data_IF_808790058985
#
_entry.id   IF_808790058985
#
_cell.length_a   1.000
_cell.length_b   1.000
_cell.length_c   1.000
_cell.angle_alpha   90.00
_cell.angle_beta   90.00
_cell.angle_gamma   90.00
#
_symmetry.space_group_name_H-M   'P 1'
#
loop_
_entity.id
_entity.type
_entity.pdbx_description
1 polymer ?
#
# COMPACT_ATOMS: atom_id res chain seq x y z
N UNK A 1 19.65 84.92 39.55
CA UNK A 1 19.32 85.85 37.61
C UNK A 1 18.64 84.83 37.19
N UNK A 2 18.20 85.60 35.68
CA UNK A 2 17.41 85.90 35.31
C UNK A 2 17.59 84.71 33.79
N UNK A 3 16.28 84.24 33.63
CA UNK A 3 16.02 83.15 32.36
C UNK A 3 15.84 82.06 32.60
N UNK A 4 15.28 80.55 32.10
CA UNK A 4 14.09 81.08 31.74
C UNK A 4 13.12 79.79 31.36
N UNK A 5 12.03 79.34 30.75
CA UNK A 5 11.83 77.99 30.41
C UNK A 5 11.96 77.38 29.43
N UNK A 6 11.60 75.98 29.20
CA UNK A 6 11.71 75.20 28.37
C UNK A 6 11.05 73.58 28.77
N UNK A 7 9.98 73.14 28.09
CA UNK A 7 9.41 72.24 27.93
C UNK A 7 9.65 71.15 27.29
N UNK A 8 10.08 69.96 27.46
CA UNK A 8 10.47 68.46 26.33
C UNK A 8 9.74 67.15 27.51
N UNK A 9 8.39 66.93 26.88
CA UNK A 9 8.19 65.52 27.02
C UNK A 9 8.95 64.52 26.57
N UNK A 10 8.88 63.09 27.55
CA UNK A 10 9.02 61.56 26.38
C UNK A 10 9.22 61.14 28.01
N UNK A 11 8.05 59.89 27.96
CA UNK A 11 7.55 58.75 27.64
C UNK A 11 7.58 57.91 28.83
N UNK A 12 6.61 57.52 29.32
CA UNK A 12 6.56 56.20 29.61
C UNK A 12 6.08 55.36 29.00
N UNK A 13 6.67 54.17 28.66
CA UNK A 13 5.98 53.03 29.91
C UNK A 13 6.39 51.72 29.74
N UNK A 14 6.97 51.12 30.86
CA UNK A 14 7.86 50.06 30.52
C UNK A 14 7.42 48.82 31.97
N UNK A 15 6.54 48.09 31.61
CA UNK A 15 5.80 47.11 32.06
C UNK A 15 4.39 46.24 31.35
N UNK A 16 4.67 45.55 30.23
CA UNK A 16 3.70 44.24 29.75
C UNK A 16 4.48 43.71 28.70
N UNK A 17 5.47 42.84 29.12
CA UNK A 17 5.99 41.66 28.38
C UNK A 17 6.11 40.18 29.50
N UNK A 18 5.33 39.59 30.05
CA UNK A 18 5.39 38.62 30.91
C UNK A 18 4.03 38.12 30.45
N UNK A 19 3.42 38.12 29.52
CA UNK A 19 2.17 37.21 29.34
C UNK A 19 1.59 37.16 27.73
N UNK A 20 2.50 36.30 26.82
CA UNK A 20 2.55 36.13 25.28
C UNK A 20 2.69 34.93 25.30
N UNK A 21 3.43 33.94 25.94
CA UNK A 21 3.95 33.34 25.09
C UNK A 21 3.33 31.54 25.35
N UNK A 22 2.25 31.04 25.31
CA UNK A 22 1.28 30.59 25.27
C UNK A 22 0.13 30.42 24.07
N UNK A 23 0.26 30.28 22.69
CA UNK A 23 -0.40 29.96 21.60
C UNK A 23 -0.36 29.45 20.33
N UNK A 24 -0.32 28.22 19.87
CA UNK A 24 0.28 27.80 18.71
C UNK A 24 1.48 27.17 18.45
N UNK A 25 1.84 26.62 19.47
CA UNK A 25 2.30 25.02 18.47
C UNK A 25 0.72 24.57 18.27
N UNK A 26 0.31 24.53 17.06
CA UNK A 26 -0.28 23.85 16.03
C UNK A 26 0.75 22.92 15.57
N UNK A 27 0.75 21.42 16.35
CA UNK A 27 1.00 20.27 15.33
C UNK A 27 0.10 20.29 14.22
N UNK A 28 0.54 20.40 13.29
CA UNK A 28 0.48 20.30 11.84
C UNK A 28 0.65 18.48 11.73
N UNK A 29 -0.92 18.41 11.96
CA UNK A 29 -1.11 16.82 11.82
C UNK A 29 -0.93 16.91 10.26
N UNK A 30 0.47 15.95 9.77
CA UNK A 30 0.03 15.44 8.42
C UNK A 30 -0.66 14.54 8.28
N UNK A 31 -1.74 15.29 7.39
CA UNK A 31 -2.98 14.11 7.07
C UNK A 31 -2.41 13.21 6.16
N UNK A 32 -2.61 11.52 7.12
CA UNK A 32 -1.97 10.13 6.26
C UNK A 32 -2.39 10.78 4.59
N UNK A 33 -0.86 10.85 3.58
CA UNK A 33 -1.19 10.71 2.57
C UNK A 33 -2.60 9.78 1.72
N UNK A 34 -3.27 10.60 1.51
CA UNK A 34 -4.48 9.66 0.65
C UNK A 34 -3.97 8.93 -1.27
N UNK A 35 -2.95 9.53 -1.07
CA UNK A 35 -2.32 9.12 -2.80
C UNK A 35 -1.68 7.84 -2.39
N UNK A 36 -3.04 6.67 -3.01
CA UNK A 36 -2.55 5.33 -3.50
C UNK A 36 -2.50 4.74 -5.21
N UNK A 37 -1.85 5.88 -6.28
CA UNK A 37 -1.60 5.18 -7.39
C UNK A 37 -0.64 6.68 -7.68
N UNK A 38 0.87 6.40 -8.60
CA UNK A 38 0.92 7.32 -9.13
C UNK A 38 1.89 6.53 -10.23
N UNK A 39 1.91 7.71 -11.65
CA UNK A 39 3.33 7.13 -12.31
C UNK A 39 3.92 7.40 -11.79
N UNK A 40 5.55 6.51 -11.60
CA UNK A 40 6.83 7.31 -11.24
C UNK A 40 7.23 7.94 -12.61
N UNK A 41 7.67 10.06 -11.57
CA UNK A 41 7.82 10.49 -12.58
C UNK A 41 9.19 10.62 -13.56
N UNK A 42 10.56 9.86 -13.06
CA UNK A 42 11.65 9.27 -13.76
C UNK A 42 11.60 8.04 -13.32
N UNK A 43 12.06 7.33 -14.87
CA UNK A 43 12.51 5.64 -14.37
C UNK A 43 13.75 5.55 -13.97
N UNK A 44 14.67 4.70 -13.65
CA UNK A 44 15.42 4.34 -12.50
C UNK A 44 17.04 4.75 -13.58
N UNK A 45 16.70 5.02 -14.89
CA UNK A 45 17.72 5.04 -16.08
C UNK A 45 18.24 3.85 -16.29
N UNK A 46 17.84 2.60 -16.11
CA UNK A 46 18.77 1.71 -17.01
C UNK A 46 17.66 1.03 -17.51
N UNK A 47 16.59 1.85 -18.72
CA UNK A 47 15.73 1.19 -19.07
C UNK A 47 14.38 0.45 -18.36
N UNK A 48 14.60 -1.21 -18.78
CA UNK A 48 13.61 -1.57 -18.38
C UNK A 48 13.82 -2.76 -17.45
N UNK A 49 15.64 -2.61 -17.01
CA UNK A 49 16.05 -3.25 -15.86
C UNK A 49 15.50 -2.51 -14.66
N UNK A 50 14.71 -2.84 -13.76
CA UNK A 50 14.29 -2.50 -12.54
C UNK A 50 14.82 -3.36 -11.17
N UNK A 51 15.89 -3.97 -11.68
CA UNK A 51 15.67 -5.23 -10.82
C UNK A 51 14.67 -6.23 -10.02
N UNK A 52 14.14 -6.79 -11.25
CA UNK A 52 12.80 -7.60 -11.22
C UNK A 52 12.02 -6.58 -10.01
N UNK A 53 10.51 -7.56 -9.80
CA UNK A 53 9.86 -6.69 -8.67
C UNK A 53 10.45 -6.12 -8.16
N UNK A 54 10.97 -6.42 -7.02
CA UNK A 54 11.53 -6.46 -5.78
C UNK A 54 12.22 -4.79 -6.01
N UNK A 55 13.04 -4.78 -7.03
CA UNK A 55 13.72 -3.19 -7.54
C UNK A 55 12.84 -2.21 -8.08
N UNK A 56 11.50 -2.54 -8.50
CA UNK A 56 11.06 -1.83 -8.57
C UNK A 56 9.53 -1.73 -7.70
N UNK A 57 9.44 -2.23 -7.18
CA UNK A 57 8.54 -1.49 -5.66
C UNK A 57 9.60 -0.71 -4.92
N UNK A 58 10.71 -1.19 -4.34
CA UNK A 58 11.93 -0.23 -3.85
C UNK A 58 12.16 1.00 -4.47
N UNK A 59 11.71 1.36 -6.04
CA UNK A 59 11.44 2.57 -6.65
C UNK A 59 10.35 3.41 -6.18
N UNK A 60 9.16 2.61 -6.23
CA UNK A 60 7.85 3.15 -5.94
C UNK A 60 8.38 3.88 -4.45
N UNK A 61 8.34 3.21 -3.45
CA UNK A 61 8.73 3.13 -2.31
C UNK A 61 9.18 4.70 -1.86
N UNK A 62 11.22 4.70 -2.63
CA UNK A 62 11.62 5.39 -2.64
C UNK A 62 10.90 7.07 -3.08
N UNK A 63 9.93 6.69 -4.26
CA UNK A 63 9.27 8.31 -4.81
C UNK A 63 8.06 8.42 -3.85
N UNK A 64 7.53 7.58 -3.00
CA UNK A 64 6.50 8.33 -2.30
C UNK A 64 6.87 8.44 -1.13
N UNK A 65 7.86 7.95 -0.35
CA UNK A 65 8.90 8.87 0.42
C UNK A 65 9.13 9.94 0.31
N UNK A 66 9.56 10.34 -0.73
CA UNK A 66 10.15 11.92 -1.36
C UNK A 66 8.72 12.84 -1.56
N UNK A 67 7.59 12.24 -1.22
CA UNK A 67 6.65 12.83 -1.51
C UNK A 67 5.27 12.97 -0.02
N UNK A 68 5.73 12.16 1.30
CA UNK A 68 5.39 11.84 2.06
C UNK A 68 4.19 10.84 2.53
N UNK A 69 4.57 10.11 1.61
CA UNK A 69 4.07 8.48 1.62
C UNK A 69 4.36 7.49 1.74
N UNK A 70 5.15 7.48 2.17
CA UNK A 70 6.33 6.35 2.30
C UNK A 70 5.68 5.25 3.67
N UNK A 71 4.77 5.90 4.36
CA UNK A 71 4.32 4.75 5.18
C UNK A 71 3.22 3.84 4.99
N UNK A 72 2.93 3.81 3.53
CA UNK A 72 1.96 2.99 3.26
C UNK A 72 3.41 2.04 2.61
N UNK A 73 3.03 0.73 1.47
CA UNK A 73 3.75 -0.29 1.12
C UNK A 73 3.27 0.01 -0.58
N UNK A 74 4.22 0.03 -0.99
CA UNK A 74 4.16 0.56 -2.50
C UNK A 74 4.91 -0.96 -3.61
N UNK A 75 3.60 -1.36 -4.63
CA UNK A 75 3.86 -1.95 -5.40
C UNK A 75 3.80 -1.48 -6.58
N UNK A 76 4.87 -1.88 -7.58
CA UNK A 76 5.17 -1.80 -9.01
C UNK A 76 4.17 -2.85 -10.24
N UNK A 77 2.91 -1.94 -10.49
CA UNK A 77 2.20 -2.52 -11.32
C UNK A 77 3.01 -3.07 -12.71
N UNK A 78 3.32 -4.36 -12.41
CA UNK A 78 4.31 -5.00 -13.36
C UNK A 78 4.02 -6.55 -13.06
N UNK A 79 3.65 -7.65 -14.56
CA UNK A 79 3.80 -8.65 -14.17
C UNK A 79 4.55 -9.41 -14.66
N UNK A 80 4.98 -10.75 -14.31
CA UNK A 80 6.43 -11.63 -14.71
C UNK A 80 5.66 -12.97 -15.64
N UNK A 81 6.76 -13.04 -16.23
CA UNK A 81 6.64 -14.35 -17.11
C UNK A 81 7.24 -15.56 -16.66
N UNK A 82 6.45 -16.78 -16.50
CA UNK A 82 7.40 -18.11 -15.70
C UNK A 82 8.57 -18.12 -16.39
N UNK A 83 9.34 -18.52 -15.47
CA UNK A 83 10.82 -18.74 -15.66
C UNK A 83 12.09 -19.24 -14.66
N UNK A 84 12.10 -20.07 -15.27
CA UNK A 84 13.45 -20.65 -14.44
C UNK A 84 13.11 -21.52 -13.20
N UNK A 85 11.94 -21.81 -13.74
CA UNK A 85 11.22 -22.82 -12.32
C UNK A 85 10.31 -21.91 -11.28
N UNK A 86 10.34 -20.49 -11.69
CA UNK A 86 9.83 -19.58 -11.07
C UNK A 86 7.87 -19.54 -11.41
N UNK A 87 6.73 -19.15 -11.03
CA UNK A 87 5.43 -19.10 -11.30
C UNK A 87 5.61 -17.70 -11.95
N UNK A 88 4.66 -17.35 -12.93
CA UNK A 88 4.29 -16.58 -13.18
C UNK A 88 3.43 -15.65 -12.23
N UNK A 89 3.31 -14.04 -12.51
CA UNK A 89 2.93 -13.34 -11.28
C UNK A 89 2.22 -12.22 -11.96
N UNK A 90 0.78 -12.35 -11.93
CA UNK A 90 0.39 -10.72 -12.10
C UNK A 90 0.29 -9.84 -11.65
N UNK A 91 0.43 -8.77 -12.48
CA UNK A 91 0.24 -7.23 -12.12
C UNK A 91 -0.85 -6.95 -11.10
N UNK A 92 -2.26 -7.09 -11.51
CA UNK A 92 -3.11 -7.01 -10.89
C UNK A 92 -3.41 -8.35 -9.50
N UNK A 93 -2.94 -8.76 -9.43
CA UNK A 93 -2.65 -9.84 -8.01
C UNK A 93 -1.67 -8.87 -6.62
N UNK A 94 -1.21 -8.16 -7.13
CA UNK A 94 -0.23 -7.12 -6.24
C UNK A 94 -0.40 -6.35 -5.85
N UNK A 95 -1.32 -5.25 -6.76
CA UNK A 95 -1.86 -4.06 -6.26
C UNK A 95 -2.59 -3.96 -5.05
N UNK A 96 -3.25 -4.69 -4.36
CA UNK A 96 -4.51 -4.67 -3.37
C UNK A 96 -5.33 -4.65 -3.66
N UNK A 97 -6.35 -4.20 -3.08
CA UNK A 97 -7.87 -3.92 -3.12
C UNK A 97 -8.23 -2.86 -3.84
N UNK A 98 -7.92 -1.78 -3.20
CA UNK A 98 -7.58 -0.56 -3.51
C UNK A 98 -8.59 0.23 -2.44
N UNK A 99 -9.77 1.52 -2.33
CA UNK A 99 -9.18 2.75 -3.96
C UNK A 99 -8.24 3.27 -3.52
N UNK A 100 -7.88 3.45 -4.63
CA UNK A 100 -6.48 3.91 -5.17
C UNK A 100 -7.17 5.59 -5.60
N UNK A 101 -5.94 6.72 -5.13
CA UNK A 101 -6.59 7.98 -5.08
C UNK A 101 -4.99 8.73 -6.23
N UNK A 102 -4.56 9.49 -6.93
CA UNK A 102 -3.62 10.23 -7.38
C UNK A 102 -3.36 11.05 -6.25
N UNK A 103 -2.35 12.14 -6.24
CA UNK A 103 -1.90 13.54 -5.55
C UNK A 103 -2.81 14.10 -5.19
N UNK A 104 -3.74 15.01 -6.23
CA UNK A 104 -4.82 15.27 -6.00
C UNK A 104 -5.94 14.99 -5.97
N UNK A 105 -6.42 13.74 -4.53
CA UNK A 105 -7.24 12.79 -3.98
C UNK A 105 -8.24 12.60 -4.88
N UNK A 106 -7.98 12.41 -6.73
CA UNK A 106 -8.77 11.89 -7.74
C UNK A 106 -8.73 10.30 -7.18
N UNK A 107 -9.79 9.69 -7.31
CA UNK A 107 -10.36 8.30 -7.11
C UNK A 107 -9.96 7.89 -9.03
N UNK A 108 -8.74 7.25 -8.77
CA UNK A 108 -8.05 6.23 -9.81
C UNK A 108 -9.37 5.38 -10.75
N UNK A 109 -9.84 3.93 -9.67
CA UNK A 109 -10.79 3.15 -9.55
C UNK A 109 -11.30 3.06 -7.86
N UNK A 110 -12.11 2.78 -8.03
CA UNK A 110 -12.43 1.65 -6.42
C UNK A 110 -12.06 0.49 -5.78
N UNK A 111 -12.09 -0.20 -6.94
CA UNK A 111 -11.40 -2.02 -6.92
C UNK A 111 -10.40 -2.23 -8.48
N UNK A 112 -10.27 -3.61 -8.21
CA UNK A 112 -9.49 -3.74 -9.14
C UNK A 112 -10.49 -4.32 -10.56
N UNK A 113 -11.53 -4.65 -10.23
CA UNK A 113 -12.37 -4.88 -11.31
C UNK A 113 -12.62 -3.26 -11.99
N UNK A 114 -13.33 -1.99 -11.44
CA UNK A 114 -12.82 -1.10 -12.13
C UNK A 114 -11.72 -0.79 -12.78
N UNK A 115 -10.13 -1.31 -12.37
CA UNK A 115 -9.25 -0.63 -12.53
C UNK A 115 -9.46 -1.05 -13.91
N UNK A 116 -9.66 -2.95 -14.13
CA UNK A 116 -9.19 -3.34 -15.17
C UNK A 116 -10.63 -3.22 -16.15
N UNK A 117 -11.47 -2.58 -15.49
CA UNK A 117 -12.81 -2.11 -16.35
C UNK A 117 -13.05 -0.86 -16.67
N UNK A 118 -13.89 -0.10 -16.43
CA UNK A 118 -14.33 1.59 -16.49
C UNK A 118 -13.87 2.84 -15.47
N UNK A 119 -12.31 2.59 -15.19
CA UNK A 119 -11.62 3.30 -14.61
C UNK A 119 -11.64 4.70 -15.10
N UNK A 120 -11.20 5.68 -13.97
CA UNK A 120 -10.54 7.41 -14.47
C UNK A 120 -8.79 6.93 -14.58
N UNK A 121 -8.59 6.35 -15.53
CA UNK A 121 -6.84 6.30 -15.69
C UNK A 121 -7.23 7.40 -17.62
N UNK A 122 -6.39 8.54 -17.35
CA UNK A 122 -6.30 9.91 -18.73
C UNK A 122 -5.06 10.09 -18.15
N UNK A 123 -4.43 11.59 -19.25
CA UNK A 123 -3.96 12.57 -19.28
C UNK A 123 -3.66 13.51 -17.89
N UNK A 124 -5.05 13.51 -17.14
CA UNK A 124 -5.19 14.26 -16.34
C UNK A 124 -5.28 14.02 -14.99
N UNK A 125 -5.35 12.58 -14.78
CA UNK A 125 -5.78 12.11 -13.65
C UNK A 125 -4.69 10.83 -13.29
N UNK A 126 -3.99 10.39 -14.10
CA UNK A 126 -2.72 9.79 -14.03
C UNK A 126 -0.95 10.48 -13.93
N UNK A 127 -1.28 11.04 -12.49
CA UNK A 127 -0.78 11.92 -12.63
C UNK A 127 0.80 11.27 -11.83
N UNK A 128 1.96 12.13 -11.72
CA UNK A 128 3.34 11.20 -10.96
C UNK A 128 2.99 11.62 -9.65
N UNK A 129 3.99 11.24 -8.84
CA UNK A 129 4.41 11.34 -7.12
C UNK A 129 3.62 12.77 -6.24
N UNK A 130 4.40 13.39 -7.50
CA UNK A 130 4.12 15.15 -7.03
C UNK A 130 2.93 15.79 -7.48
N UNK A 131 2.07 15.16 -8.01
CA UNK A 131 0.69 15.64 -8.60
C UNK A 131 1.10 16.46 -10.04
N UNK A 132 2.12 15.83 -10.59
CA UNK A 132 2.44 17.21 -12.06
C UNK A 132 1.68 15.89 -13.00
N UNK A 133 1.46 16.51 -14.43
CA UNK A 133 0.94 16.22 -15.55
C UNK A 133 2.26 15.23 -15.97
N UNK A 134 2.49 13.79 -16.08
CA UNK A 134 3.29 13.02 -17.06
C UNK A 134 2.96 13.52 -18.30
N UNK A 135 4.19 13.37 -19.11
CA UNK A 135 4.58 14.08 -20.96
C UNK A 135 3.68 12.73 -21.53
N UNK A 136 2.47 12.77 -22.27
CA UNK A 136 1.40 12.11 -22.91
C UNK A 136 2.32 12.40 -24.65
N UNK A 137 1.44 11.61 -25.52
CA UNK A 137 1.56 11.83 -26.78
C UNK A 137 0.69 13.47 -27.19
N UNK A 138 2.12 14.00 -27.93
CA UNK A 138 2.25 14.96 -28.51
C UNK A 138 2.95 16.57 -27.87
N UNK A 139 3.69 15.89 -26.72
CA UNK A 139 4.11 16.60 -25.67
C UNK A 139 5.73 16.48 -25.77
N UNK A 140 6.52 16.94 -25.30
CA UNK A 140 8.30 16.84 -25.55
C UNK A 140 8.84 17.22 -24.41
N UNK A 141 10.12 15.91 -24.02
CA UNK A 141 10.06 14.91 -24.55
C UNK A 141 8.32 13.98 -24.39
N UNK A 142 8.13 13.36 -25.17
CA UNK A 142 7.14 11.82 -25.40
C UNK A 142 7.18 10.64 -24.59
N UNK A 143 6.31 10.71 -23.57
CA UNK A 143 6.78 9.69 -22.18
C UNK A 143 5.08 9.42 -22.16
N UNK A 144 4.74 8.45 -22.67
CA UNK A 144 3.57 7.96 -22.94
C UNK A 144 3.08 6.72 -22.55
N UNK A 145 4.43 6.09 -23.26
CA UNK A 145 4.12 4.21 -22.80
C UNK A 145 4.90 4.05 -21.64
N UNK A 146 3.76 3.72 -20.70
CA UNK A 146 4.11 3.00 -19.70
C UNK A 146 4.41 1.10 -19.46
N UNK A 147 5.58 0.83 -18.73
CA UNK A 147 5.80 -0.73 -18.99
C UNK A 147 4.69 -1.52 -17.79
N UNK A 148 4.77 -2.68 -18.53
CA UNK A 148 3.55 -3.60 -17.33
C UNK A 148 3.61 -4.77 -17.65
N UNK A 149 3.93 -5.61 -18.81
CA UNK A 149 4.00 -6.79 -18.91
C UNK A 149 2.43 -7.27 -18.95
N UNK A 150 1.67 -7.15 -19.04
CA UNK A 150 0.17 -7.61 -18.91
C UNK A 150 -0.34 -7.79 -19.95
N UNK A 151 -1.93 -8.52 -19.83
CA UNK A 151 -2.89 -8.11 -20.46
C UNK A 151 -3.56 -7.13 -20.01
N UNK A 152 -4.73 -6.59 -21.26
CA UNK A 152 -5.89 -5.83 -20.59
C UNK A 152 -6.50 -6.12 -19.09
N UNK A 153 -6.63 -7.02 -18.83
CA UNK A 153 -7.19 -7.53 -17.99
C UNK A 153 -6.55 -7.74 -16.39
N UNK A 154 -4.86 -7.53 -16.69
CA UNK A 154 -3.81 -7.36 -15.67
C UNK A 154 -3.23 -8.81 -15.16
N UNK A 155 -3.82 -9.35 -16.10
CA UNK A 155 -2.83 -11.06 -15.88
C UNK A 155 -1.29 -10.95 -16.99
N UNK A 156 -0.40 -11.97 -16.57
CA UNK A 156 0.71 -11.36 -17.28
C UNK A 156 0.07 -12.21 -18.88
N UNK A 157 0.97 -11.62 -19.80
CA UNK A 157 0.92 -12.16 -21.33
C UNK A 157 1.57 -13.62 -21.67
N UNK A 158 0.87 -14.62 -21.72
CA UNK A 158 1.76 -15.91 -21.96
C UNK A 158 2.35 -16.20 -23.05
N UNK A 159 3.25 -17.09 -22.80
CA UNK A 159 4.20 -17.53 -24.38
C UNK A 159 5.32 -17.20 -23.74
N UNK A 160 5.98 -18.25 -24.85
CA UNK A 160 7.40 -17.67 -24.82
C UNK A 160 8.55 -16.54 -25.43
N UNK A 161 7.74 -15.72 -25.21
CA UNK A 161 8.23 -14.42 -26.11
C UNK A 161 8.71 -13.16 -25.00
N UNK A 162 9.74 -12.72 -24.51
CA UNK A 162 9.78 -11.49 -23.48
C UNK A 162 9.20 -10.61 -24.18
N UNK A 163 7.82 -10.52 -22.71
CA UNK A 163 7.20 -9.19 -22.88
C UNK A 163 7.82 -8.52 -21.62
N UNK A 164 8.60 -8.93 -20.73
CA UNK A 164 8.84 -7.94 -19.57
C UNK A 164 10.28 -8.14 -19.61
N UNK A 165 10.99 -8.05 -20.46
CA UNK A 165 12.30 -7.55 -20.52
C UNK A 165 13.01 -8.60 -19.53
N UNK A 166 12.66 -9.97 -19.63
CA UNK A 166 13.44 -10.55 -18.72
C UNK A 166 12.71 -10.91 -17.31
N UNK A 167 12.16 -10.69 -16.86
CA UNK A 167 11.34 -10.28 -15.79
C UNK A 167 11.93 -8.92 -14.89
N UNK A 168 12.12 -7.95 -15.80
CA UNK A 168 12.56 -6.68 -15.37
C UNK A 168 14.39 -6.37 -14.95
N UNK A 169 15.13 -7.62 -15.47
CA UNK A 169 16.28 -7.75 -15.23
C UNK A 169 17.18 -7.23 -16.22
N UNK A 170 16.14 -6.88 -17.78
CA UNK A 170 17.38 -6.53 -18.74
C UNK A 170 16.89 -5.37 -19.46
N UNK A 171 18.13 -4.58 -19.59
CA UNK A 171 18.25 -3.24 -20.72
C UNK A 171 18.77 -3.46 -21.57
N UNK A 172 18.94 -4.54 -22.15
CA UNK A 172 19.23 -5.24 -23.43
C UNK A 172 18.24 -5.72 -25.05
N UNK A 173 18.45 -6.88 -25.49
CA UNK A 173 17.82 -7.74 -26.10
C UNK A 173 16.18 -8.34 -25.36
N UNK A 174 15.12 -8.30 -25.39
CA UNK A 174 13.99 -8.56 -25.58
C UNK A 174 12.90 -7.19 -25.32
N UNK A 175 11.66 -7.38 -25.14
CA UNK A 175 10.83 -6.60 -25.14
C UNK A 175 9.71 -6.36 -24.07
N UNK A 176 9.26 -5.44 -23.64
CA UNK A 176 8.64 -4.72 -22.79
C UNK A 176 6.81 -4.97 -23.35
N UNK A 177 5.74 -5.11 -22.64
CA UNK A 177 4.44 -4.91 -23.42
C UNK A 177 4.04 -4.04 -22.53
N UNK A 178 3.77 -2.74 -23.16
CA UNK A 178 3.51 -1.51 -22.97
C UNK A 178 1.94 -0.54 -22.87
N UNK A 179 1.60 -0.06 -22.21
CA UNK A 179 0.32 0.86 -21.90
C UNK A 179 0.38 2.22 -21.94
N UNK A 180 -0.84 2.77 -22.68
CA UNK A 180 -0.34 4.54 -22.73
C UNK A 180 -1.73 4.82 -21.35
N UNK A 181 -0.88 5.62 -20.57
CA UNK A 181 -1.21 6.39 -19.01
C UNK A 181 -2.37 7.64 -19.78
N UNK A 182 -2.02 7.94 -20.73
CA UNK A 182 -2.97 9.78 -21.73
C UNK A 182 -4.04 8.60 -22.54
N UNK A 183 -4.27 6.95 -22.78
CA UNK A 183 -5.50 6.29 -23.51
C UNK A 183 -5.41 6.80 -25.20
N UNK A 184 -4.14 7.13 -25.81
CA UNK A 184 -4.40 7.51 -26.92
C UNK A 184 -2.66 6.94 -27.82
N UNK A 185 -2.95 6.48 -28.70
CA UNK A 185 -1.53 6.23 -29.21
C UNK A 185 -1.98 4.96 -30.41
N UNK A 186 -0.86 4.22 -30.88
CA UNK A 186 -1.41 3.23 -32.07
C UNK A 186 -0.79 1.72 -31.54
N UNK A 187 -0.41 0.69 -31.89
CA UNK A 187 -0.49 -0.35 -32.04
C UNK A 187 -1.92 -1.84 -31.96
N UNK A 188 -1.71 -2.50 -31.08
CA UNK A 188 -2.78 -3.82 -31.14
C UNK A 188 -4.12 -3.31 -30.39
N UNK A 189 -4.15 -2.24 -29.27
CA UNK A 189 -5.07 -1.47 -28.41
C UNK A 189 -4.87 0.01 -28.19
N UNK A 190 -5.16 0.60 -29.09
CA UNK A 190 -4.30 2.34 -28.71
C UNK A 190 -4.91 2.72 -28.09
N UNK A 191 -6.39 2.36 -26.92
CA UNK A 191 -6.21 3.11 -25.89
C UNK A 191 -5.94 2.43 -24.53
N UNK A 192 -6.12 1.07 -24.79
CA UNK A 192 -5.45 0.26 -23.64
C UNK A 192 -4.37 1.21 -22.71
N UNK A 193 -4.56 1.41 -21.25
CA UNK A 193 -3.58 1.75 -20.20
C UNK A 193 -2.63 0.92 -19.68
N UNK A 194 -3.07 -0.21 -19.90
CA UNK A 194 -1.72 -1.48 -19.84
C UNK A 194 -1.51 -2.30 -20.35
N UNK A 195 -1.94 -2.56 -21.98
CA UNK A 195 -1.98 -3.82 -22.86
C UNK A 195 -2.05 -3.00 -24.35
N UNK A 196 -1.41 -2.22 -24.66
CA UNK A 196 -1.77 -1.44 -26.12
C UNK A 196 -0.70 -1.85 -27.43
N UNK A 197 0.43 -2.10 -26.64
CA UNK A 197 1.74 -2.50 -27.85
C UNK A 197 2.74 -2.80 -26.71
N UNK A 198 4.16 -3.61 -27.94
CA UNK A 198 5.17 -3.94 -27.52
C UNK A 198 6.42 -2.73 -27.51
N UNK A 199 7.11 -2.93 -26.60
CA UNK A 199 8.34 -2.33 -27.04
C UNK A 199 9.51 -2.32 -28.23
N UNK A 200 10.16 -1.21 -28.79
CA UNK A 200 11.34 -1.54 -29.47
C UNK A 200 12.31 -2.21 -29.06
N UNK A 201 12.38 -2.35 -27.21
CA UNK A 201 13.32 -3.50 -26.54
C UNK A 201 13.49 -2.79 -25.18
N UNK A 202 14.61 -3.48 -24.71
CA UNK A 202 14.54 -3.25 -23.02
C UNK A 202 15.20 -1.58 -22.33
N UNK A 203 16.55 -1.20 -23.54
CA UNK A 203 17.47 -0.14 -23.46
C UNK A 203 16.65 1.70 -22.97
N UNK A 204 16.87 2.38 -22.60
CA UNK A 204 16.11 3.75 -22.30
C UNK A 204 15.84 3.88 -23.82
N UNK A 205 16.96 3.48 -24.49
CA UNK A 205 17.21 4.31 -26.24
C UNK A 205 15.57 3.68 -26.68
N UNK A 206 15.47 2.21 -26.77
CA UNK A 206 14.71 1.78 -27.11
C UNK A 206 13.10 2.21 -26.65
N UNK A 207 13.36 1.94 -25.47
CA UNK A 207 11.99 2.87 -24.56
C UNK A 207 11.66 4.11 -25.46
N UNK A 208 12.31 5.20 -25.26
CA UNK A 208 12.48 6.47 -26.50
C UNK A 208 12.29 6.68 -27.50
N UNK A 209 12.48 6.06 -28.34
CA UNK A 209 12.24 5.54 -29.89
C UNK A 209 10.91 4.99 -30.11
N UNK A 210 10.22 4.00 -29.03
CA UNK A 210 9.28 3.54 -28.55
C UNK A 210 7.92 5.11 -28.34
N UNK A 211 8.25 5.44 -27.40
CA UNK A 211 7.23 6.65 -26.99
C UNK A 211 7.15 6.89 -25.14
N UNK A 212 7.78 5.92 -24.71
CA UNK A 212 8.07 6.02 -22.98
C UNK A 212 9.33 6.51 -22.68
N UNK A 213 9.26 6.22 -21.28
CA UNK A 213 10.77 6.20 -21.10
C UNK A 213 10.86 5.32 -19.67
N UNK A 214 10.65 4.44 -19.95
CA UNK A 214 10.80 3.66 -18.68
C UNK A 214 10.19 3.51 -17.27
N UNK A 215 9.02 4.53 -17.49
CA UNK A 215 8.03 4.76 -16.54
C UNK A 215 6.94 3.37 -16.27
N UNK A 216 6.82 3.35 -14.94
CA UNK A 216 5.89 2.53 -14.35
C UNK A 216 4.67 2.91 -13.72
N UNK A 217 3.87 1.95 -13.12
CA UNK A 217 2.72 2.75 -12.11
C UNK A 217 2.93 2.21 -10.95
N UNK A 218 2.88 2.59 -9.54
CA UNK A 218 3.00 2.52 -8.83
C UNK A 218 1.60 2.69 -7.74
N UNK A 219 1.07 1.31 -6.95
CA UNK A 219 -0.39 1.53 -6.12
C UNK A 219 0.48 1.06 -4.57
N UNK A 220 -0.68 1.75 -4.07
CA UNK A 220 -0.18 1.70 -2.93
C UNK A 220 -1.02 0.09 -2.34
N UNK A 221 -0.09 -0.46 -1.48
CA UNK A 221 -1.07 -1.89 -0.88
C UNK A 221 -1.44 -1.28 0.74
N UNK A 222 -2.42 -1.87 1.01
CA UNK A 222 -2.52 -1.52 2.68
C UNK A 222 -1.12 -2.12 3.66
N UNK A 223 -0.64 -1.73 4.41
CA UNK A 223 -0.32 -2.35 5.74
C UNK A 223 -0.63 -3.11 6.22
N UNK A 224 -2.07 -3.47 6.18
CA UNK A 224 -3.24 -4.27 6.67
C UNK A 224 -3.07 -5.65 5.98
N UNK A 225 -2.99 -5.72 4.36
CA UNK A 225 -2.71 -6.79 3.58
C UNK A 225 -0.93 -7.24 3.08
N UNK A 226 -0.17 -6.54 3.80
CA UNK A 226 1.00 -7.50 4.33
C UNK A 226 1.04 -8.16 5.42
N UNK A 227 -0.19 -7.53 6.56
CA UNK A 227 -0.76 -9.13 7.62
C UNK A 227 -1.04 -10.26 6.68
N UNK A 228 -2.10 -10.12 5.82
CA UNK A 228 -2.59 -11.15 5.63
C UNK A 228 -1.55 -12.23 4.55
N UNK A 229 -0.64 -12.10 4.73
CA UNK A 229 0.71 -12.88 4.17
C UNK A 229 0.41 -13.62 5.39
N UNK A 230 0.48 -14.51 6.48
CA UNK A 230 0.39 -15.22 7.39
C UNK A 230 -1.01 -15.94 6.96
N UNK A 231 -1.38 -15.38 6.74
CA UNK A 231 -3.65 -15.93 6.88
C UNK A 231 -3.62 -16.31 5.25
N UNK A 232 -2.65 -16.17 4.25
CA UNK A 232 -2.66 -16.74 2.77
C UNK A 232 -1.64 -17.44 2.15
N UNK A 233 -0.64 -17.59 3.05
CA UNK A 233 0.58 -18.29 2.54
C UNK A 233 0.43 -19.62 3.07
N UNK A 234 -0.28 -20.33 3.51
CA UNK A 234 -0.44 -21.63 4.31
C UNK A 234 0.38 -21.68 5.67
N UNK A 235 1.18 -20.65 6.02
CA UNK A 235 1.69 -20.93 7.26
C UNK A 235 1.23 -20.79 8.57
N UNK A 236 0.18 -19.84 8.62
CA UNK A 236 -0.76 -20.25 9.74
C UNK A 236 -2.06 -21.59 9.93
N UNK A 237 -1.78 -22.88 9.93
CA UNK A 237 -2.66 -23.46 9.64
C UNK A 237 -2.74 -23.90 11.01
N UNK A 238 -2.64 -23.47 12.10
CA UNK A 238 -3.74 -23.93 13.88
C UNK A 238 -4.80 -23.29 13.50
N UNK A 239 -5.76 -23.59 14.09
CA UNK A 239 -6.93 -22.49 13.91
C UNK A 239 -6.75 -22.13 15.26
N UNK A 240 -6.06 -22.07 16.45
CA UNK A 240 -5.99 -21.33 17.48
C UNK A 240 -4.99 -19.90 17.21
N UNK A 241 -3.79 -20.42 16.57
CA UNK A 241 -2.74 -19.45 16.44
C UNK A 241 -3.24 -18.16 14.98
N UNK A 242 -4.10 -18.85 14.25
CA UNK A 242 -5.08 -18.11 13.57
C UNK A 242 -5.80 -16.79 13.56
N UNK A 243 -6.59 -17.81 14.56
CA UNK A 243 -7.93 -16.80 15.50
C UNK A 243 -7.00 -15.57 16.35
N UNK A 244 -6.05 -16.15 16.97
CA UNK A 244 -4.60 -15.29 18.06
C UNK A 244 -4.63 -14.28 16.57
N UNK A 245 -3.64 -14.72 15.88
CA UNK A 245 -3.34 -13.57 14.64
C UNK A 245 -3.99 -12.60 14.03
N UNK A 246 -5.26 -13.05 13.57
CA UNK A 246 -6.65 -11.82 13.27
C UNK A 246 -7.05 -11.12 14.70
N UNK A 247 -6.50 -12.01 15.82
CA UNK A 247 -7.61 -10.99 17.27
C UNK A 247 -6.74 -10.06 17.99
N UNK A 248 -5.22 -10.42 17.49
CA UNK A 248 -4.46 -9.90 18.54
C UNK A 248 -2.77 -8.99 17.62
N UNK A 249 -3.13 -9.48 16.26
CA UNK A 249 -2.30 -8.95 15.45
C UNK A 249 -2.82 -8.19 14.33
N UNK A 250 -3.83 -8.46 13.64
CA UNK A 250 -4.55 -7.52 12.81
C UNK A 250 -5.53 -6.67 13.50
N UNK A 251 -6.10 -7.21 14.70
CA UNK A 251 -7.07 -6.37 15.88
C UNK A 251 -8.54 -6.28 14.71
N UNK A 252 -8.87 -7.31 14.59
CA UNK A 252 -9.85 -7.68 14.02
C UNK A 252 -10.84 -8.48 14.15
N UNK A 253 -11.96 -8.82 13.16
CA UNK A 253 -12.42 -9.58 13.32
C UNK A 253 -12.60 -11.12 12.30
N UNK A 254 -12.54 -12.37 12.75
CA UNK A 254 -13.11 -13.08 11.62
C UNK A 254 -14.38 -12.92 10.35
N UNK A 255 -14.11 -12.60 9.81
CA UNK A 255 -15.02 -11.90 8.28
C UNK A 255 -14.67 -10.42 8.01
N UNK A 256 -13.98 -9.96 8.06
CA UNK A 256 -13.31 -8.41 7.96
C UNK A 256 -12.65 -8.77 6.88
N UNK A 257 -13.30 -8.82 5.70
CA UNK A 257 -12.30 -8.86 4.13
C UNK A 257 -11.26 -8.29 3.86
N UNK A 258 -11.97 -6.83 4.45
CA UNK A 258 -11.34 -5.34 3.41
C UNK A 258 -10.39 -5.34 4.36
N UNK A 259 -10.36 -4.95 5.74
CA UNK A 259 -9.64 -4.86 6.89
C UNK A 259 -9.83 -3.73 7.38
N UNK A 260 -10.79 -3.16 7.32
CA UNK A 260 -11.14 -1.88 8.25
C UNK A 260 -11.62 -1.54 9.53
N UNK A 261 -11.65 -3.29 10.13
CA UNK A 261 -12.12 -3.64 11.39
C UNK A 261 -13.23 -4.01 11.68
N UNK A 262 -13.77 -4.14 11.50
CA UNK A 262 -15.22 -4.47 11.36
C UNK A 262 -15.68 -5.48 10.63
N UNK A 263 -16.44 -6.50 10.97
CA UNK A 263 -17.10 -7.94 10.50
C UNK A 263 -18.53 -7.15 10.23
N UNK A 264 -19.25 -6.91 8.98
CA UNK A 264 -20.68 -6.43 8.36
C UNK A 264 -20.57 -6.68 6.93
N UNK A 265 -21.66 -6.04 6.36
CA UNK A 265 -22.87 -6.36 5.60
C UNK A 265 -21.92 -5.60 4.22
N UNK A 266 -21.03 -5.01 4.83
CA UNK A 266 -20.09 -4.53 3.18
C UNK A 266 -18.88 -5.69 2.68
N UNK A 267 -18.39 -6.25 3.52
CA UNK A 267 -17.76 -7.85 3.66
C UNK A 267 -18.29 -8.44 2.75
N UNK A 268 -19.61 -9.04 2.95
CA UNK A 268 -20.21 -10.33 2.62
C UNK A 268 -20.51 -9.83 1.42
N UNK A 269 -21.01 -8.78 0.97
CA UNK A 269 -21.37 -8.52 -0.51
C UNK A 269 -19.75 -8.41 -1.23
N UNK A 270 -18.47 -8.26 -0.66
CA UNK A 270 -17.37 -8.16 -1.10
C UNK A 270 -16.76 -9.65 -1.33
N UNK A 271 -16.78 -10.13 -0.70
CA UNK A 271 -16.15 -11.49 -1.02
C UNK A 271 -17.01 -12.68 -1.96
N UNK A 272 -18.40 -12.57 -1.64
CA UNK A 272 -19.51 -12.53 -2.56
C UNK A 272 -19.87 -12.47 -4.06
N UNK A 273 -18.78 -11.29 -4.23
CA UNK A 273 -18.51 -10.80 -5.91
C UNK A 273 -16.91 -11.11 -6.69
N UNK A 274 -16.23 -11.54 -5.46
CA UNK A 274 -14.97 -12.70 -6.47
C UNK A 274 -15.65 -13.86 -7.04
N UNK A 275 -16.75 -14.36 -5.69
CA UNK A 275 -17.96 -15.27 -6.80
C UNK A 275 -17.00 -17.15 -6.34
N UNK A 276 -16.26 -16.86 -5.57
CA UNK A 276 -15.44 -18.14 -5.41
C UNK A 276 -16.23 -19.05 -4.20
N UNK A 277 -17.43 -18.11 -3.63
CA UNK A 277 -18.23 -18.76 -2.88
C UNK A 277 -18.99 -20.80 -3.42
N UNK A 278 -18.30 -21.99 -3.12
CA UNK A 278 -18.30 -23.17 -3.30
C UNK A 278 -18.22 -23.37 -4.92
N UNK A 279 -17.48 -22.29 -5.48
CA UNK A 279 -17.16 -22.92 -7.36
C UNK A 279 -16.51 -24.34 -7.59
N UNK A 280 -16.38 -24.84 -6.84
CA UNK A 280 -15.27 -26.36 -6.97
C UNK A 280 -14.33 -25.86 -7.54
N UNK A 281 -13.63 -25.10 -8.10
CA UNK A 281 -12.17 -24.68 -8.09
C UNK A 281 -11.39 -24.77 -6.78
N UNK A 282 -10.64 -25.63 -7.44
CA UNK A 282 -9.38 -25.73 -5.79
C UNK A 282 -8.50 -24.46 -5.95
N UNK A 283 -8.54 -24.22 -4.48
CA UNK A 283 -7.10 -23.44 -4.30
C UNK A 283 -7.16 -22.00 -5.01
N UNK A 284 -8.15 -21.62 -5.25
CA UNK A 284 -8.18 -20.06 -5.90
C UNK A 284 -8.13 -18.92 -4.35
N UNK A 285 -8.82 -19.43 -2.99
CA UNK A 285 -9.26 -18.39 -2.57
C UNK A 285 -8.33 -17.62 -1.44
N UNK A 286 -8.60 -16.32 -0.96
CA UNK A 286 -7.66 -16.11 0.24
C UNK A 286 -8.70 -15.37 1.45
N UNK A 287 -7.70 -14.67 2.04
CA UNK A 287 -8.66 -14.04 3.48
C UNK A 287 -9.34 -12.97 2.56
N UNK A 288 -9.30 -11.71 1.55
CA UNK A 288 -10.11 -11.18 1.24
C UNK A 288 -10.92 -11.83 -0.02
N UNK A 289 -11.25 -12.38 -0.17
CA UNK A 289 -11.52 -13.79 -1.12
C UNK A 289 -12.83 -14.73 -0.50
N UNK A 290 -12.53 -14.47 0.36
CA UNK A 290 -13.48 -15.67 2.02
C UNK A 290 -12.63 -16.45 2.71
N UNK A 291 -11.38 -16.90 2.36
CA UNK A 291 -10.71 -17.93 2.80
C UNK A 291 -10.35 -17.88 3.90
N UNK A 292 -11.36 -17.71 5.36
CA UNK A 292 -10.98 -17.69 6.96
C UNK A 292 -10.78 -18.43 7.49
N UNK A 293 -11.04 -20.17 7.05
CA UNK A 293 -10.57 -21.03 8.10
C UNK A 293 -9.35 -21.35 7.23
N UNK A 294 -8.02 -20.96 6.62
CA UNK A 294 -6.94 -20.98 6.20
C UNK A 294 -6.65 -22.52 5.16
N UNK A 295 -7.83 -23.25 4.70
CA UNK A 295 -7.95 -23.98 3.66
C UNK A 295 -7.62 -24.40 2.06
N UNK A 296 -8.01 -22.64 1.75
CA UNK A 296 -7.58 -22.11 0.21
C UNK A 296 -8.80 -22.19 -0.47
N UNK A 297 -10.03 -22.51 0.07
CA UNK A 297 -11.57 -22.27 -0.45
C UNK A 297 -12.26 -21.66 0.28
N UNK A 298 -13.19 -21.09 -0.42
CA UNK A 298 -14.02 -20.13 0.55
C UNK A 298 -15.65 -21.04 0.44
N UNK A 299 -15.71 -21.52 1.29
CA UNK A 299 -17.15 -22.22 1.56
C UNK A 299 -17.98 -22.41 2.82
N UNK A 300 -19.03 -23.09 3.31
CA UNK A 300 -19.80 -22.93 4.47
C UNK A 300 -19.20 -22.94 5.79
N UNK A 301 -17.73 -23.79 5.66
CA UNK A 301 -17.18 -23.68 7.11
C UNK A 301 -16.34 -22.39 7.53
N UNK A 302 -16.22 -21.19 6.72
CA UNK A 302 -15.41 -20.12 6.34
C UNK A 302 -16.72 -19.34 7.53
N UNK A 303 -17.86 -19.06 6.37
CA UNK A 303 -19.03 -17.99 7.56
C UNK A 303 -19.26 -18.66 8.81
N UNK A 304 -19.86 -20.03 8.80
CA UNK A 304 -19.27 -20.59 9.91
C UNK A 304 -18.54 -20.19 11.31
N UNK A 305 -17.09 -20.04 10.97
CA UNK A 305 -15.94 -19.67 11.61
C UNK A 305 -16.53 -18.02 12.00
N UNK A 306 -16.64 -17.34 11.26
CA UNK A 306 -16.94 -15.84 10.87
C UNK A 306 -18.27 -15.50 12.28
N UNK A 307 -19.49 -16.02 11.76
CA UNK A 307 -20.16 -16.09 12.46
C UNK A 307 -20.00 -16.91 13.94
N UNK A 308 -19.13 -17.63 13.71
CA UNK A 308 -18.78 -17.86 15.47
C UNK A 308 -18.16 -16.79 16.38
N UNK A 309 -16.90 -16.42 15.37
CA UNK A 309 -16.47 -15.03 16.23
C UNK A 309 -17.15 -13.98 16.82
N UNK A 310 -18.50 -13.92 16.34
CA UNK A 310 -19.43 -12.94 16.71
C UNK A 310 -19.08 -11.71 16.43
N UNK A 311 -18.50 -11.11 15.64
CA UNK A 311 -18.22 -9.81 15.10
C UNK A 311 -18.90 -9.35 14.30
N UNK A 312 -19.88 -9.72 14.20
CA UNK A 312 -21.34 -9.19 12.98
C UNK A 312 -21.50 -8.35 13.50
N UNK A 313 -21.97 -7.03 12.40
CA UNK A 313 -22.54 -5.39 12.94
C UNK A 313 -22.19 -5.07 14.50
N UNK A 314 -21.63 -5.06 14.98
CA UNK A 314 -21.04 -5.04 16.52
C UNK A 314 -19.73 -3.63 16.07
N UNK A 315 -19.15 -3.19 15.27
CA UNK A 315 -18.31 -2.14 14.51
C UNK A 315 -16.79 -2.81 14.98
N UNK A 316 -15.67 -1.89 15.02
CA UNK A 316 -14.35 -2.09 14.72
C UNK A 316 -14.00 -2.62 16.38
N UNK A 317 -13.08 -3.83 16.22
CA UNK A 317 -12.72 -4.34 17.33
C UNK A 317 -11.89 -3.96 18.01
N UNK A 318 -12.33 -3.59 19.75
CA UNK A 318 -11.40 -3.11 20.50
C UNK A 318 -10.31 -3.54 20.66
N UNK A 319 -9.20 -2.90 20.67
CA UNK A 319 -7.93 -2.83 20.86
C UNK A 319 -8.08 -3.70 22.03
N UNK A 320 -7.13 -4.82 22.36
CA UNK A 320 -6.97 -5.84 23.87
C UNK A 320 -6.26 -4.75 24.91
N UNK A 321 -6.08 -4.00 25.33
CA UNK A 321 -5.34 -3.27 26.49
C UNK A 321 -4.11 -4.20 26.98
N UNK A 322 -3.34 -4.20 26.55
CA UNK A 322 -2.51 -5.22 27.18
C UNK A 322 -1.80 -4.41 28.74
N UNK A 323 -3.30 -6.03 29.94
CA UNK A 323 -2.65 -5.27 31.06
C UNK A 323 -1.40 -5.62 31.18
N UNK A 324 -0.95 -3.72 32.24
CA UNK A 324 0.25 -4.21 32.76
C UNK A 324 0.66 -5.17 34.23
N UNK A 325 1.14 -5.75 33.81
CA UNK A 325 1.50 -6.91 35.38
C UNK A 325 1.56 -6.66 36.40
N UNK A 326 0.80 -6.46 37.24
CA UNK A 326 1.15 -5.84 38.92
C UNK A 326 0.84 -6.49 40.09
N UNK A 327 1.89 -7.76 39.75
CA UNK A 327 1.73 -8.90 40.57
C UNK A 327 3.63 -9.38 40.71
N UNK A 328 4.30 -9.54 39.49
CA UNK A 328 6.30 -9.90 39.75
C UNK A 328 7.12 -8.94 40.67
N UNK A 329 6.57 -7.66 40.09
CA UNK A 329 7.41 -6.73 41.25
C UNK A 329 7.18 -6.72 43.08
N UNK A 330 5.87 -6.81 42.77
CA UNK A 330 5.17 -6.74 44.34
C UNK A 330 5.27 -8.05 44.92
N UNK A 331 5.34 -9.01 44.19
CA UNK A 331 5.74 -10.63 45.02
C UNK A 331 6.75 -10.32 45.44
N UNK A 332 8.28 -9.86 44.58
CA UNK A 332 9.44 -9.94 44.28
C UNK A 332 10.20 -8.80 46.11
N UNK A 333 9.17 -7.72 45.82
CA UNK A 333 9.42 -6.84 47.12
C UNK A 333 8.89 -7.36 47.97
N UNK A 334 7.72 -7.94 48.40
CA UNK A 334 7.83 -8.66 49.71
C UNK A 334 7.88 -9.90 49.70
N UNK A 335 8.88 -10.64 49.19
CA UNK A 335 10.08 -11.46 49.20
C UNK A 335 10.90 -11.52 50.25
N UNK A 336 11.71 -10.32 49.65
CA UNK A 336 12.86 -9.81 49.94
C UNK A 336 12.51 -8.87 51.46
N UNK A 337 11.31 -8.66 51.94
CA UNK A 337 11.00 -8.01 53.22
C UNK A 337 10.72 -9.03 54.32
N UNK A 338 10.13 -9.86 53.84
CA UNK A 338 10.02 -11.06 54.53
C UNK A 338 11.63 -12.26 54.86
N UNK A 339 12.54 -12.08 54.15
CA UNK A 339 14.04 -12.61 53.98
C UNK A 339 14.71 -11.43 55.20
N UNK A 340 14.75 -10.67 54.95
CA UNK A 340 14.98 -9.32 55.92
C UNK A 340 14.76 -9.48 57.54
N UNK A 341 13.67 -9.96 57.54
CA UNK A 341 12.96 -10.06 58.94
C UNK A 341 13.22 -11.08 59.44
N UNK A 342 13.72 -12.33 58.71
CA UNK A 342 14.23 -13.14 59.16
C UNK A 342 15.79 -13.44 59.74
N UNK A 343 16.53 -12.51 59.31
CA UNK A 343 17.70 -12.62 59.81
C UNK A 343 17.61 -11.84 61.28
N UNK A 344 17.42 -11.99 62.32
CA UNK A 344 18.02 -11.64 63.44
C UNK A 344 19.25 -12.02 63.77
N UNK A 345 20.09 -11.33 64.48
CA UNK A 345 21.48 -12.25 64.74
C UNK A 345 21.26 -13.07 66.41
N UNK A 346 22.08 -14.07 66.02
CA UNK A 346 22.16 -15.32 67.12
C UNK A 346 23.36 -14.70 68.55
N UNK A 347 22.66 -13.68 69.07
CA UNK A 347 23.77 -13.26 70.15
C UNK A 347 24.55 -14.85 70.94
N UNK A 348 26.06 -15.16 70.82
CA UNK A 348 26.73 -15.40 72.05
C UNK A 348 28.09 -14.74 72.13
#
# INVERSE_FOLDING_TARGET
MRFERSVSARTTTALAFILFALIAQETSGQGKSSLGFFITSQGPGNGANLGGLIGADAYCQTLAEAVGAGDRIWQAYLSVQAKDGQDAVNARDRIGSGPWQNALGVIVANNVEELHGANNLNKQTALNEKGEIVNGRGDSPNRHDILTGSQSDGTVVPGIADTTCGNWTSSGAGSAVLGHHDRQGGGTDPTSWNSAHNSNGCSQANLRSTGGDGLFYCFAIDRSTLLLIPLDDLSLTDPDARMTYVHDTLTTWIGDSNLDGEFNTEDLVAVFQYGEYEDAIQSNSSWVTGDWTGDKEFDTADLVLAFQDGGFELGTRPAVSAVPEPSSVVLLALGIMCMSHMRKPAHR
#
